data_IF_983789148988
#
_entry.id   IF_983789148988
#
_cell.length_a   1.000
_cell.length_b   1.000
_cell.length_c   1.000
_cell.angle_alpha   90.00
_cell.angle_beta   90.00
_cell.angle_gamma   90.00
#
_symmetry.space_group_name_H-M   'P 1'
#
loop_
_entity.id
_entity.type
_entity.pdbx_description
1 polymer ?
#
# COMPACT_ATOMS: atom_id res chain seq x y z
N UNK A 1 12.02 -0.39 -14.61
CA UNK A 1 12.20 1.09 -14.27
C UNK A 1 12.58 0.70 -12.37
N UNK A 2 13.06 1.55 -11.55
CA UNK A 2 13.16 1.49 -10.44
C UNK A 2 11.84 2.56 -9.77
N UNK A 3 11.57 2.17 -8.98
CA UNK A 3 9.73 3.34 -8.44
C UNK A 3 10.66 3.38 -6.88
N UNK A 4 11.16 4.49 -6.14
CA UNK A 4 11.58 4.96 -4.53
C UNK A 4 10.15 5.83 -4.69
N UNK A 5 9.42 5.74 -3.45
CA UNK A 5 8.42 6.16 -2.93
C UNK A 5 8.34 6.47 -1.12
N UNK A 6 8.01 7.56 -0.79
CA UNK A 6 7.71 8.05 0.27
C UNK A 6 6.27 8.42 0.31
N UNK A 7 5.65 7.94 1.29
CA UNK A 7 4.17 8.08 1.56
C UNK A 7 4.12 8.45 3.13
N UNK A 8 3.33 9.46 3.41
CA UNK A 8 3.10 9.95 4.77
C UNK A 8 1.29 9.52 5.16
N UNK A 9 1.14 8.26 5.73
CA UNK A 9 -0.42 8.09 6.28
C UNK A 9 -0.02 8.34 7.96
N UNK A 10 -0.46 7.76 8.76
CA UNK A 10 0.25 8.10 10.44
C UNK A 10 1.57 8.36 10.43
N UNK A 11 2.37 7.32 9.70
CA UNK A 11 4.00 7.64 9.82
C UNK A 11 4.39 8.01 8.20
N UNK A 12 5.61 8.20 8.26
CA UNK A 12 6.53 8.11 6.75
C UNK A 12 6.89 6.59 6.84
N UNK A 13 5.70 6.18 5.29
CA UNK A 13 6.01 4.94 4.84
C UNK A 13 6.86 4.77 3.62
N UNK A 14 8.21 4.02 3.64
CA UNK A 14 9.26 4.10 2.83
C UNK A 14 8.96 3.14 1.51
N UNK A 15 8.46 3.05 0.31
CA UNK A 15 8.88 1.69 -0.63
C UNK A 15 9.52 1.80 -1.73
N UNK A 16 10.00 0.69 -2.10
CA UNK A 16 10.88 0.56 -3.47
C UNK A 16 10.66 -0.59 -4.42
N UNK A 17 10.31 -0.44 -5.41
CA UNK A 17 9.40 -1.68 -6.47
C UNK A 17 10.13 -1.18 -7.73
N UNK A 18 10.77 -2.50 -8.04
CA UNK A 18 11.08 -2.78 -9.53
C UNK A 18 10.14 -3.06 -10.74
N UNK A 19 8.89 -3.36 -10.29
CA UNK A 19 8.20 -4.24 -10.94
C UNK A 19 6.33 -2.78 -11.30
N UNK A 20 6.26 -1.97 -10.11
CA UNK A 20 5.53 -1.12 -10.04
C UNK A 20 5.75 0.32 -10.47
N UNK A 21 4.41 1.01 -11.21
CA UNK A 21 4.45 2.38 -11.28
C UNK A 21 4.03 3.03 -10.44
N UNK A 22 4.07 4.49 -10.21
CA UNK A 22 3.58 5.07 -9.22
C UNK A 22 2.12 5.76 -9.14
N UNK A 23 1.44 4.84 -9.53
CA UNK A 23 0.14 4.37 -9.72
C UNK A 23 -1.19 4.71 -8.35
N UNK A 24 -2.07 5.94 -8.18
CA UNK A 24 -2.74 5.86 -7.16
C UNK A 24 -4.08 4.93 -7.87
N UNK A 25 -4.60 4.06 -6.64
CA UNK A 25 -5.71 3.39 -6.65
C UNK A 25 -6.73 3.71 -5.20
N UNK A 26 -7.85 3.60 -6.02
CA UNK A 26 -9.51 3.69 -4.92
C UNK A 26 -9.23 2.51 -4.24
N UNK A 27 -8.87 2.65 -2.91
CA UNK A 27 -9.15 1.30 -1.89
C UNK A 27 -10.00 0.59 -1.87
N UNK A 28 -11.68 2.13 -1.99
CA UNK A 28 -12.99 1.29 -1.99
C UNK A 28 -13.21 1.62 -0.20
N UNK A 29 -12.22 1.90 0.03
CA UNK A 29 -12.44 2.32 1.92
C UNK A 29 -12.46 3.89 2.22
N UNK A 30 -13.28 3.83 3.02
CA UNK A 30 -13.38 5.34 3.18
C UNK A 30 -12.70 5.94 4.35
N UNK A 31 -12.06 6.93 4.73
CA UNK A 31 -11.92 7.55 6.32
C UNK A 31 -13.03 7.74 7.07
N UNK A 32 -12.61 7.81 8.49
CA UNK A 32 -13.74 8.92 9.88
C UNK A 32 -14.45 9.91 8.81
N UNK A 33 -13.89 10.41 7.74
CA UNK A 33 -14.65 12.29 7.45
C UNK A 33 -15.55 11.82 6.14
N UNK A 34 -15.40 10.44 5.60
CA UNK A 34 -15.98 9.95 4.56
C UNK A 34 -15.24 10.64 3.24
N UNK A 35 -13.93 10.33 3.07
CA UNK A 35 -13.05 11.01 2.26
C UNK A 35 -12.82 9.29 1.25
N UNK A 36 -12.91 9.25 0.16
CA UNK A 36 -11.86 8.35 0.08
C UNK A 36 -10.26 7.86 0.17
N UNK A 37 -10.20 6.81 0.35
CA UNK A 37 -9.09 6.13 0.63
C UNK A 37 -8.38 6.05 -0.27
N UNK A 38 -7.04 6.90 -0.92
CA UNK A 38 -6.86 6.25 -1.93
C UNK A 38 -5.16 6.06 -1.62
N UNK A 39 -4.39 4.75 -2.44
CA UNK A 39 -3.00 4.02 -1.93
C UNK A 39 -2.70 4.17 -3.30
N UNK A 40 -1.38 4.05 -3.05
CA UNK A 40 -0.28 3.78 -4.45
C UNK A 40 -0.38 1.80 -4.92
N UNK A 41 -0.89 1.48 -5.96
CA UNK A 41 -0.92 -0.03 -6.20
C UNK A 41 0.26 -1.03 -5.58
N UNK A 42 1.58 -0.34 -5.32
CA UNK A 42 2.51 -0.49 -4.89
C UNK A 42 2.13 -1.16 -3.08
N UNK A 43 1.70 -0.06 -2.65
CA UNK A 43 1.18 -0.38 -1.37
C UNK A 43 0.23 -1.23 -1.18
N UNK A 44 -0.40 -1.23 -2.06
CA UNK A 44 -1.48 -2.35 -2.09
C UNK A 44 -1.36 -3.89 -2.43
N UNK A 45 -0.13 -3.82 -3.74
CA UNK A 45 0.43 -4.91 -3.94
C UNK A 45 1.32 -5.81 -3.09
N UNK A 46 1.89 -4.66 -2.21
CA UNK A 46 2.92 -5.41 -1.12
C UNK A 46 2.20 -5.70 0.59
N UNK A 47 1.16 -5.29 0.25
CA UNK A 47 0.13 -5.49 1.55
C UNK A 47 -0.68 -6.77 1.33
N UNK A 48 -0.83 -7.64 0.15
CA UNK A 48 -1.53 -8.53 -0.32
C UNK A 48 -0.52 -9.63 -0.50
N UNK A 49 1.06 -9.24 -0.49
CA UNK A 49 2.00 -10.56 -0.27
C UNK A 49 2.29 -11.13 0.85
N UNK A 50 2.21 -9.69 1.79
CA UNK A 50 2.48 -9.18 3.37
C UNK A 50 1.38 -10.09 4.03
N UNK A 51 0.09 -9.84 3.86
CA UNK A 51 -1.18 -10.47 4.68
C UNK A 51 -0.93 -12.20 4.20
N UNK A 52 -0.20 -12.64 3.47
CA UNK A 52 0.11 -14.20 2.92
C UNK A 52 0.58 -14.56 4.48
N UNK A 53 1.94 -14.17 4.63
CA UNK A 53 2.96 -14.41 5.34
C UNK A 53 2.51 -14.76 6.85
N UNK A 54 1.81 -13.42 7.22
CA UNK A 54 1.39 -13.19 8.74
C UNK A 54 0.35 -13.84 8.95
N UNK A 55 -0.38 -14.12 8.18
CA UNK A 55 -1.47 -15.78 8.34
C UNK A 55 -1.14 -16.91 8.59
N UNK A 56 -0.35 -17.39 8.02
CA UNK A 56 0.70 -18.62 7.96
C UNK A 56 1.00 -18.66 9.34
N UNK A 57 1.90 -17.64 10.00
CA UNK A 57 2.63 -17.76 11.25
C UNK A 57 1.27 -17.60 12.36
N UNK A 58 0.31 -17.35 12.15
CA UNK A 58 -0.46 -16.93 13.34
C UNK A 58 -1.63 -18.28 13.43
N UNK A 59 -1.01 -19.30 12.77
CA UNK A 59 -2.19 -20.71 12.94
C UNK A 59 -1.21 -21.62 13.93
#
# INVERSE_FOLDING_TARGET
>A
GILALVWCDKKNICMLSTMHSASMKDTRKQDAGGNAIMKQSVVLSYNEGMGRFNRSDQL
#
